data_IF_588799131463
#
_entry.id   IF_588799131463
#
_cell.length_a   1.000
_cell.length_b   1.000
_cell.length_c   1.000
_cell.angle_alpha   90.00
_cell.angle_beta   90.00
_cell.angle_gamma   90.00
#
_symmetry.space_group_name_H-M   'P 1'
#
loop_
_entity.id
_entity.type
_entity.pdbx_description
1 polymer ?
#
# COMPACT_ATOMS: atom_id res chain seq x y z
N UNK A 1 14.42 13.98 -4.60
CA UNK A 1 14.73 15.47 -3.87
C UNK A 1 12.91 15.28 -2.39
N UNK A 2 13.67 15.20 -1.05
CA UNK A 2 12.53 15.14 -0.12
C UNK A 2 11.62 15.98 0.09
N UNK A 3 11.45 17.15 -0.71
CA UNK A 3 10.66 18.25 -0.72
C UNK A 3 9.87 17.99 -2.00
N UNK A 4 9.66 17.53 -3.09
CA UNK A 4 9.14 17.29 -4.16
C UNK A 4 7.67 16.29 -3.70
N UNK A 5 8.20 15.30 -2.66
CA UNK A 5 7.49 13.83 -1.99
C UNK A 5 6.49 15.34 -0.58
N UNK A 6 7.05 15.19 0.23
CA UNK A 6 6.36 16.01 0.68
C UNK A 6 5.11 17.19 0.09
N UNK A 7 5.59 17.77 -0.81
CA UNK A 7 4.26 18.43 -2.14
C UNK A 7 3.44 17.40 -2.60
N UNK A 8 4.49 16.44 -3.26
CA UNK A 8 3.16 15.63 -3.83
C UNK A 8 2.31 15.01 -2.76
N UNK A 9 2.48 14.13 -1.49
CA UNK A 9 1.69 13.93 -0.38
C UNK A 9 1.14 15.08 -0.06
N UNK A 10 1.05 16.15 0.70
CA UNK A 10 0.38 17.57 1.10
C UNK A 10 -0.43 17.92 -0.40
N UNK A 11 -0.19 18.47 -1.16
CA UNK A 11 -1.25 18.74 -2.45
C UNK A 11 -1.74 17.93 -3.34
N UNK A 12 -1.36 16.78 -3.21
CA UNK A 12 -2.06 16.09 -4.57
C UNK A 12 -2.71 14.59 -4.24
N UNK A 13 -1.81 13.81 -3.29
CA UNK A 13 -2.12 12.19 -2.75
C UNK A 13 -3.31 12.30 -1.32
N UNK A 14 -3.13 12.92 -0.39
CA UNK A 14 -3.62 13.10 0.56
C UNK A 14 -4.61 14.07 1.22
N UNK A 15 -4.83 15.25 0.20
CA UNK A 15 -5.58 16.18 -0.29
C UNK A 15 -5.73 16.94 1.81
N UNK A 16 -4.61 17.32 1.74
CA UNK A 16 -4.10 17.59 3.03
C UNK A 16 -4.00 19.49 3.29
N UNK A 17 -4.94 19.76 1.93
CA UNK A 17 -5.14 21.19 1.94
C UNK A 17 -6.72 21.73 2.19
N UNK A 18 -6.66 22.80 2.37
CA UNK A 18 -6.61 23.40 3.64
C UNK A 18 -6.79 22.66 5.34
N UNK A 19 -5.42 22.48 5.75
CA UNK A 19 -5.70 21.56 6.89
C UNK A 19 -5.54 23.08 7.81
N UNK A 20 -6.30 23.38 8.98
CA UNK A 20 -6.40 24.03 9.56
C UNK A 20 -5.53 23.58 10.92
N UNK A 21 -4.77 23.35 11.15
CA UNK A 21 -3.96 22.80 12.34
C UNK A 21 -3.36 24.04 13.48
N UNK A 22 -4.17 24.47 14.42
CA UNK A 22 -4.00 25.65 15.27
C UNK A 22 -3.02 25.49 16.53
N UNK A 23 -2.63 23.96 16.58
CA UNK A 23 -2.01 23.25 17.47
C UNK A 23 -0.71 23.33 17.01
N UNK A 24 0.27 23.77 17.55
CA UNK A 24 2.19 23.58 17.42
C UNK A 24 1.77 21.78 17.40
N UNK A 25 1.71 21.17 18.27
CA UNK A 25 1.80 19.89 18.99
C UNK A 25 1.31 18.97 17.32
N UNK A 26 0.21 19.22 16.82
CA UNK A 26 -0.45 18.65 15.83
C UNK A 26 0.02 18.54 14.74
N UNK A 27 0.74 19.52 14.16
CA UNK A 27 2.16 19.84 13.25
C UNK A 27 3.05 19.24 13.11
N UNK A 28 3.68 19.04 14.42
CA UNK A 28 4.83 18.37 14.89
C UNK A 28 4.22 17.04 14.58
N UNK A 29 3.20 16.10 14.93
CA UNK A 29 2.31 15.03 14.79
C UNK A 29 2.45 14.90 13.21
N UNK A 30 1.51 15.67 12.21
CA UNK A 30 1.72 15.31 11.22
C UNK A 30 2.64 15.41 10.50
N UNK A 31 3.77 16.21 10.62
CA UNK A 31 5.39 16.02 9.40
C UNK A 31 5.70 14.45 10.14
N UNK A 32 5.96 14.43 11.53
CA UNK A 32 6.42 12.93 11.74
C UNK A 32 5.76 11.55 10.90
N UNK A 33 4.14 11.47 10.93
CA UNK A 33 3.51 10.68 10.36
C UNK A 33 3.79 10.63 8.52
N UNK A 34 3.95 12.27 8.01
CA UNK A 34 4.29 12.37 6.67
C UNK A 34 5.68 11.75 6.28
N UNK A 35 6.24 11.73 7.54
CA UNK A 35 7.54 11.46 7.15
C UNK A 35 8.00 9.94 7.27
N UNK A 36 6.86 9.28 7.98
CA UNK A 36 6.48 7.63 8.02
C UNK A 36 6.41 7.63 6.75
N UNK A 37 5.25 7.90 6.06
CA UNK A 37 4.18 7.78 4.97
C UNK A 37 5.38 7.74 3.91
N UNK A 38 6.36 8.56 3.64
CA UNK A 38 7.57 8.55 2.74
C UNK A 38 8.59 7.70 2.94
N UNK A 39 8.73 7.37 4.37
CA UNK A 39 9.76 6.21 4.16
C UNK A 39 9.03 5.13 3.43
N UNK A 40 7.51 4.57 3.70
CA UNK A 40 6.82 3.43 2.79
C UNK A 40 7.14 3.57 1.30
N UNK A 41 6.86 5.02 0.69
CA UNK A 41 6.78 5.42 -0.14
C UNK A 41 8.23 4.98 -0.98
N UNK A 42 8.91 5.42 -0.06
CA UNK A 42 10.80 5.14 -0.76
C UNK A 42 11.03 3.36 -0.54
N UNK A 43 10.36 2.63 0.19
CA UNK A 43 11.06 1.52 0.69
C UNK A 43 9.95 0.59 -0.56
N UNK A 44 8.94 0.72 -0.85
CA UNK A 44 7.82 -0.02 -1.85
C UNK A 44 8.73 0.17 -3.11
N UNK A 45 9.13 1.11 -3.21
CA UNK A 45 9.15 1.75 -4.29
C UNK A 45 10.68 1.21 -4.82
N UNK A 46 11.94 0.91 -4.33
CA UNK A 46 13.19 0.39 -4.28
C UNK A 46 13.56 -1.33 -4.05
N UNK A 47 12.41 -1.58 -3.17
CA UNK A 47 12.53 -2.52 -3.21
C UNK A 47 11.92 -3.96 -4.32
N UNK A 48 10.58 -2.70 -5.17
CA UNK A 48 10.29 -3.32 -6.50
C UNK A 48 11.37 -3.07 -7.56
N UNK A 49 11.98 -2.42 -7.54
CA UNK A 49 12.93 -1.99 -8.72
C UNK A 49 14.69 -2.43 -8.24
N UNK A 50 14.40 -2.90 -7.50
CA UNK A 50 16.25 -3.80 -7.01
C UNK A 50 15.68 -4.70 -7.66
N UNK A 51 14.43 -5.94 -7.05
CA UNK A 51 13.90 -7.14 -7.77
C UNK A 51 13.76 -7.14 -8.72
N UNK A 52 13.46 -6.53 -9.76
CA UNK A 52 12.90 -6.17 -11.35
C UNK A 52 14.45 -6.13 -11.66
N UNK A 53 15.52 -5.40 -11.04
CA UNK A 53 16.95 -5.17 -11.63
C UNK A 53 17.68 -6.59 -11.51
N UNK A 54 17.73 -7.57 -10.28
CA UNK A 54 18.68 -8.24 -10.32
C UNK A 54 17.83 -9.48 -11.09
N UNK A 55 16.69 -9.95 -11.60
CA UNK A 55 16.16 -10.60 -11.96
C UNK A 55 16.04 -10.27 -13.46
N UNK A 56 16.69 -9.04 -13.98
CA UNK A 56 16.28 -8.69 -15.10
C UNK A 56 15.14 -8.45 -16.19
N UNK A 57 13.69 -8.62 -15.21
CA UNK A 57 12.13 -8.65 -15.65
C UNK A 57 11.60 -7.57 -15.70
N UNK A 58 10.50 -7.35 -16.86
CA UNK A 58 9.74 -6.07 -16.51
C UNK A 58 8.51 -6.94 -16.12
N UNK A 59 8.07 -5.74 -15.38
CA UNK A 59 6.29 -6.00 -14.89
C UNK A 59 5.57 -4.99 -15.64
N UNK A 60 4.11 -6.00 -15.79
CA UNK A 60 2.94 -5.27 -16.64
C UNK A 60 1.61 -4.87 -15.60
N UNK A 61 0.89 -4.61 -15.72
CA UNK A 61 -0.56 -4.54 -14.96
C UNK A 61 -0.37 -3.39 -14.04
N UNK A 62 0.72 -2.34 -14.03
CA UNK A 62 0.83 -1.36 -12.96
C UNK A 62 0.73 -0.08 -13.58
N UNK A 63 0.48 -0.25 -14.80
CA UNK A 63 -0.32 1.62 -15.28
C UNK A 63 -1.52 1.53 -15.13
N UNK A 64 -2.37 2.19 -14.86
CA UNK A 64 -3.46 2.92 -14.79
C UNK A 64 -4.07 3.07 -16.49
N UNK A 65 -4.48 2.33 -17.04
CA UNK A 65 -5.48 2.63 -18.49
C UNK A 65 -4.92 1.70 -19.28
N UNK A 66 -3.69 1.49 -19.28
CA UNK A 66 -2.96 0.44 -19.85
C UNK A 66 -1.91 -0.83 -19.15
N UNK A 67 -2.74 -1.92 -19.04
CA UNK A 67 -2.69 -3.10 -18.74
C UNK A 67 -1.52 -3.71 -19.11
N UNK A 68 -1.12 -3.50 -20.40
CA UNK A 68 -0.38 -3.73 -21.11
C UNK A 68 1.30 -3.67 -21.21
N UNK A 69 1.29 -2.42 -21.06
CA UNK A 69 2.36 -1.49 -20.88
C UNK A 69 3.38 -1.89 -19.81
N UNK A 70 5.03 -2.17 -19.83
CA UNK A 70 5.65 -2.96 -19.21
C UNK A 70 6.67 -1.92 -18.83
N UNK A 71 6.83 -2.08 -17.51
CA UNK A 71 8.18 -1.14 -16.92
C UNK A 71 8.86 -1.79 -15.90
N UNK A 72 10.18 -1.59 -15.98
CA UNK A 72 11.58 -1.53 -14.70
C UNK A 72 11.05 -0.90 -13.73
N UNK A 73 10.76 0.16 -14.20
CA UNK A 73 11.03 1.49 -13.03
C UNK A 73 9.54 2.07 -12.50
N UNK A 74 8.94 1.16 -11.92
CA UNK A 74 7.76 1.54 -11.39
C UNK A 74 7.57 2.53 -10.47
N UNK A 75 6.60 2.91 -9.80
CA UNK A 75 6.32 3.94 -8.81
C UNK A 75 5.36 3.78 -7.54
N UNK A 76 5.67 3.87 -6.06
CA UNK A 76 4.58 3.14 -5.18
C UNK A 76 3.45 3.19 -5.53
N UNK A 77 2.63 4.92 -6.09
CA UNK A 77 1.23 4.62 -6.42
C UNK A 77 0.75 3.62 -7.28
N UNK A 78 1.88 3.39 -8.49
CA UNK A 78 1.10 2.07 -9.51
C UNK A 78 1.38 1.08 -8.78
N UNK A 79 2.35 0.58 -7.82
CA UNK A 79 2.11 -0.90 -7.55
C UNK A 79 1.31 -0.87 -6.52
N UNK A 80 0.83 -0.04 -5.98
CA UNK A 80 -0.73 0.39 -4.68
C UNK A 80 -1.85 0.40 -5.06
N UNK A 81 -1.77 0.99 -6.56
CA UNK A 81 -3.07 1.29 -7.58
C UNK A 81 -3.55 -0.46 -8.12
N UNK A 82 -2.22 -0.97 -7.87
CA UNK A 82 -2.99 -2.91 -8.51
C UNK A 82 -3.60 -3.23 -7.68
N UNK A 83 -3.67 -3.02 -6.34
CA UNK A 83 -4.27 -3.75 -5.01
C UNK A 83 -5.98 -2.79 -4.87
N UNK A 84 -6.12 -2.07 -5.62
CA UNK A 84 -7.63 -1.39 -5.53
C UNK A 84 -8.36 -2.71 -5.82
N UNK A 85 -9.36 -2.55 -5.21
CA UNK A 85 -10.66 -3.96 -5.21
C UNK A 85 -10.19 -4.51 -4.32
N UNK A 86 -9.18 -4.99 -3.54
CA UNK A 86 -9.35 -5.59 -2.49
C UNK A 86 -9.61 -5.36 -1.43
N UNK A 87 -10.88 -6.12 -0.28
CA UNK A 87 -11.20 -6.03 0.76
C UNK A 87 -11.32 -6.66 1.61
N UNK A 88 -11.61 -6.54 3.27
CA UNK A 88 -11.65 -7.08 4.28
C UNK A 88 -13.11 -7.42 4.71
N UNK A 89 -13.93 -8.43 4.65
CA UNK A 89 -14.91 -8.43 5.26
C UNK A 89 -15.39 -9.42 6.12
N UNK A 90 -16.13 -8.63 7.52
CA UNK A 90 -16.09 -9.57 8.55
C UNK A 90 -17.51 -9.60 8.71
N UNK A 91 -17.97 -11.07 9.09
CA UNK A 91 -19.25 -12.02 9.05
C UNK A 91 -19.35 -12.62 9.89
N UNK A 92 -20.33 -11.67 10.85
CA UNK A 92 -20.50 -12.14 11.94
C UNK A 92 -22.23 -12.95 11.85
N UNK A 93 -21.88 -14.23 12.44
CA UNK A 93 -22.93 -15.32 12.31
C UNK A 93 -23.47 -15.60 13.86
N UNK A 94 -23.97 -17.07 14.01
CA UNK A 94 -24.55 -17.97 14.90
C UNK A 94 -23.64 -18.54 14.78
N UNK A 95 -22.69 -19.47 14.15
CA UNK A 95 -21.54 -19.56 14.32
C UNK A 95 -20.03 -18.91 14.55
N UNK A 96 -20.29 -17.86 14.77
CA UNK A 96 -19.54 -17.44 14.99
C UNK A 96 -18.72 -16.34 14.00
N UNK A 97 -18.05 -15.61 14.00
CA UNK A 97 -17.11 -14.43 13.28
C UNK A 97 -16.00 -14.61 12.53
N UNK A 98 -16.47 -15.11 11.25
CA UNK A 98 -15.39 -15.04 10.30
C UNK A 98 -15.09 -13.78 9.61
N UNK A 99 -14.06 -13.86 9.20
CA UNK A 99 -12.90 -12.70 8.52
C UNK A 99 -12.85 -13.42 7.01
N UNK A 100 -12.90 -12.49 6.22
CA UNK A 100 -12.93 -13.36 4.81
C UNK A 100 -11.81 -11.81 3.80
N UNK A 101 -10.94 -11.95 2.97
CA UNK A 101 -10.53 -11.36 2.11
C UNK A 101 -10.52 -11.52 0.66
N UNK A 102 -10.71 -10.43 -0.12
CA UNK A 102 -10.66 -10.82 -1.91
C UNK A 102 -8.69 -11.48 -2.21
N UNK A 103 -9.39 -12.77 -3.21
CA UNK A 103 -8.08 -13.22 -3.27
C UNK A 103 -7.63 -12.48 -4.24
N UNK A 104 -6.03 -12.66 -4.30
CA UNK A 104 -4.95 -12.04 -4.87
C UNK A 104 -4.93 -12.62 -6.63
N UNK A 105 -5.59 -11.80 -7.52
CA UNK A 105 -5.09 -12.29 -8.94
C UNK A 105 -3.60 -12.70 -9.39
N UNK A 106 -3.26 -13.68 -10.30
CA UNK A 106 -2.23 -14.09 -10.86
C UNK A 106 -1.10 -12.41 -10.62
N UNK A 107 -1.97 -11.31 -11.16
CA UNK A 107 -1.01 -10.25 -11.65
C UNK A 107 -0.63 -9.65 -10.15
N UNK A 108 -1.44 -9.70 -9.06
CA UNK A 108 -1.45 -8.55 -7.80
C UNK A 108 -0.45 -9.54 -7.03
N UNK A 109 -0.34 -11.12 -7.37
CA UNK A 109 0.67 -12.22 -6.35
C UNK A 109 2.09 -11.54 -6.83
N UNK A 110 2.36 -11.42 -8.73
CA UNK A 110 3.22 -11.32 -8.84
C UNK A 110 3.66 -9.82 -8.18
N UNK A 111 2.91 -8.74 -8.52
CA UNK A 111 3.40 -7.81 -7.24
C UNK A 111 3.96 -7.58 -6.32
N UNK A 112 3.14 -8.44 -5.36
CA UNK A 112 3.07 -8.75 -4.24
C UNK A 112 4.82 -9.16 -3.58
N UNK A 113 5.44 -10.20 -4.89
CA UNK A 113 6.69 -10.93 -4.72
C UNK A 113 7.23 -9.84 -4.56
N UNK A 114 7.41 -9.02 -5.70
CA UNK A 114 8.15 -7.56 -5.53
C UNK A 114 8.43 -6.90 -4.79
N UNK A 115 7.84 -7.11 -3.43
CA UNK A 115 7.88 -5.91 -2.44
C UNK A 115 7.88 -6.46 -1.21
N UNK A 116 6.98 -7.76 -1.23
CA UNK A 116 6.59 -8.13 0.61
C UNK A 116 7.52 -9.82 -0.05
N UNK A 117 7.61 -10.57 1.02
CA UNK A 117 7.47 -12.10 0.99
C UNK A 117 7.15 -12.91 0.92
N UNK A 118 6.66 -14.19 0.86
CA UNK A 118 5.66 -15.21 0.17
C UNK A 118 4.91 -15.19 1.20
N UNK A 119 3.52 -15.07 0.98
CA UNK A 119 2.35 -15.36 2.16
C UNK A 119 2.41 -14.37 3.12
N UNK A 120 2.52 -12.92 3.15
CA UNK A 120 2.79 -12.06 3.62
C UNK A 120 0.92 -11.62 3.36
N UNK A 121 0.38 -11.98 3.05
CA UNK A 121 -1.15 -12.13 2.62
C UNK A 121 -2.28 -12.98 3.25
N UNK A 122 -1.71 -14.34 3.46
CA UNK A 122 -2.08 -14.83 4.21
C UNK A 122 -2.04 -15.06 5.84
N UNK A 123 -0.76 -14.61 5.61
CA UNK A 123 -0.26 -13.73 7.17
C UNK A 123 -1.07 -12.92 7.71
N UNK A 124 -1.66 -11.53 6.89
CA UNK A 124 -2.51 -10.70 7.43
C UNK A 124 -3.93 -10.93 7.75
N UNK A 125 -4.43 -12.10 6.52
CA UNK A 125 -5.58 -12.83 7.48
C UNK A 125 -5.54 -13.32 8.18
N UNK A 126 -4.42 -14.53 8.82
CA UNK A 126 -4.67 -14.76 9.92
C UNK A 126 -4.54 -14.16 10.77
N UNK A 127 -3.83 -13.39 11.11
CA UNK A 127 -3.85 -12.04 11.66
C UNK A 127 -5.04 -11.22 12.15
N UNK A 128 -5.59 -10.80 11.16
CA UNK A 128 -7.14 -10.75 10.75
C UNK A 128 -7.99 -11.46 11.75
N UNK A 129 -7.88 -12.87 11.20
CA UNK A 129 -8.79 -13.59 12.15
C UNK A 129 -8.86 -13.89 13.73
N UNK A 130 -7.47 -13.80 13.84
CA UNK A 130 -6.85 -13.74 15.25
C UNK A 130 -6.66 -12.57 16.40
N UNK A 131 -6.97 -11.33 15.70
CA UNK A 131 -6.84 -10.11 16.15
C UNK A 131 -8.30 -9.68 16.39
N UNK A 132 -9.28 -10.17 17.81
CA UNK A 132 -10.15 -9.94 18.18
C UNK A 132 -10.45 -8.16 18.26
N UNK A 133 -9.72 -7.41 18.50
CA UNK A 133 -9.08 -5.83 18.89
C UNK A 133 -9.25 -5.19 17.89
N UNK A 134 -8.81 -5.46 16.56
CA UNK A 134 -8.90 -4.23 15.41
C UNK A 134 -10.17 -3.92 14.79
N UNK A 135 -11.50 -3.95 15.85
CA UNK A 135 -12.60 -3.80 15.18
C UNK A 135 -13.44 -2.75 15.29
N UNK A 136 -12.94 -1.55 15.94
CA UNK A 136 -13.29 -0.46 15.98
C UNK A 136 -12.35 0.56 16.00
N UNK A 137 -12.78 1.18 14.15
CA UNK A 137 -12.58 2.23 13.85
C UNK A 137 -13.55 3.09 13.37
#
# INVERSE_FOLDING_TARGET
RIEHLFDYFINRDVGLLPIYLKKTSRVKGLIRLLSIAMRFYTLIQHQARTKLASNKVQIKGVYPGNKNRKTTNPTSPMILRAFRGIAVVWIKSQDGEKVQMTELNPNQQKILSLVAEQNVYQQFLDLLQTGTHLRET
#
